data_IF_282375386765
#
_entry.id   IF_282375386765
#
_cell.length_a   1.000
_cell.length_b   1.000
_cell.length_c   1.000
_cell.angle_alpha   90.00
_cell.angle_beta   90.00
_cell.angle_gamma   90.00
#
_symmetry.space_group_name_H-M   'P 1'
#
loop_
_entity.id
_entity.type
_entity.pdbx_description
1 polymer ?
#
# COMPACT_ATOMS: atom_id res chain seq x y z
N UNK A 1 41.68 -5.02 10.79
CA UNK A 1 41.57 -4.06 12.27
C UNK A 1 39.93 -4.92 12.32
N UNK A 2 39.72 -4.70 13.46
CA UNK A 2 37.90 -5.54 14.64
C UNK A 2 36.71 -4.57 13.56
N UNK A 3 35.86 -5.18 12.97
CA UNK A 3 34.76 -4.30 11.91
C UNK A 3 34.30 -3.51 13.45
N UNK A 4 34.17 -4.06 14.55
CA UNK A 4 33.71 -3.66 15.48
C UNK A 4 34.55 -2.06 16.82
N UNK A 5 35.43 -1.92 15.98
CA UNK A 5 36.70 -0.63 16.26
C UNK A 5 36.19 0.41 16.89
N UNK A 6 36.07 1.03 18.08
CA UNK A 6 35.67 1.79 18.54
C UNK A 6 34.30 2.30 18.80
N UNK A 7 33.63 0.93 18.90
CA UNK A 7 32.32 0.96 19.38
C UNK A 7 32.02 0.20 21.03
N UNK A 8 31.02 0.72 21.37
CA UNK A 8 30.64 0.12 23.09
C UNK A 8 29.58 -0.96 22.75
N UNK A 9 29.85 -1.84 23.10
CA UNK A 9 29.34 -3.19 23.46
C UNK A 9 28.16 -3.22 24.42
N UNK A 10 26.83 -3.47 24.53
CA UNK A 10 26.23 -3.34 25.22
C UNK A 10 25.68 -4.81 25.52
N UNK A 11 25.46 -4.90 27.29
CA UNK A 11 24.71 -6.68 27.18
C UNK A 11 23.20 -6.16 26.75
N UNK A 12 22.72 -7.86 25.84
CA UNK A 12 21.64 -7.71 25.50
C UNK A 12 20.42 -7.24 26.97
N UNK A 13 19.50 -6.67 26.17
CA UNK A 13 18.42 -6.32 27.18
C UNK A 13 17.61 -7.69 26.99
N UNK A 14 16.37 -7.81 27.87
CA UNK A 14 15.66 -9.06 28.04
C UNK A 14 15.06 -9.05 26.58
N UNK A 15 14.92 -7.72 26.03
CA UNK A 15 13.98 -8.37 24.73
C UNK A 15 14.56 -8.83 23.69
N UNK A 16 15.87 -8.40 23.50
CA UNK A 16 16.87 -8.84 22.63
C UNK A 16 17.38 -10.64 22.99
N UNK A 17 17.38 -10.91 24.37
CA UNK A 17 17.84 -12.07 24.65
C UNK A 17 16.78 -12.98 24.45
N UNK A 18 15.38 -12.47 24.46
CA UNK A 18 14.14 -13.40 24.13
C UNK A 18 14.16 -13.27 22.52
N UNK A 19 14.59 -12.69 22.08
CA UNK A 19 14.92 -12.75 20.36
C UNK A 19 15.91 -13.78 20.09
N UNK A 20 17.01 -13.57 20.74
CA UNK A 20 18.16 -14.39 20.29
C UNK A 20 17.51 -16.26 20.77
N UNK A 21 17.01 -16.27 21.18
CA UNK A 21 16.15 -17.73 21.93
C UNK A 21 15.16 -18.16 20.96
N UNK A 22 14.27 -17.08 20.21
CA UNK A 22 13.65 -17.65 19.66
C UNK A 22 14.01 -17.68 18.03
N UNK A 23 15.66 -17.57 17.89
CA UNK A 23 15.61 -17.45 16.19
C UNK A 23 15.52 -18.81 15.44
N UNK A 24 14.94 -18.60 14.31
CA UNK A 24 14.77 -19.87 13.33
C UNK A 24 16.48 -20.79 13.29
N UNK A 25 16.03 -21.67 13.55
CA UNK A 25 17.26 -23.04 13.12
C UNK A 25 17.79 -22.28 12.04
N UNK A 26 16.78 -22.29 10.99
CA UNK A 26 17.44 -21.53 9.00
C UNK A 26 18.31 -20.79 9.60
N UNK A 27 18.03 -19.54 10.30
CA UNK A 27 18.71 -18.41 10.38
C UNK A 27 20.38 -19.17 11.41
N UNK A 28 20.23 -19.44 12.17
CA UNK A 28 21.41 -20.31 13.13
C UNK A 28 22.30 -20.72 12.37
N UNK A 29 21.71 -21.40 11.95
CA UNK A 29 22.64 -22.33 10.61
C UNK A 29 23.23 -21.23 9.89
N UNK A 30 22.66 -20.27 9.20
CA UNK A 30 23.71 -19.07 8.40
C UNK A 30 24.82 -18.86 8.85
N UNK A 31 24.54 -18.06 10.92
CA UNK A 31 25.13 -17.14 11.39
C UNK A 31 26.09 -18.16 11.97
N UNK A 32 26.33 -19.46 11.81
CA UNK A 32 27.36 -20.97 12.36
C UNK A 32 27.93 -20.49 11.23
N UNK A 33 27.36 -20.50 9.61
CA UNK A 33 28.03 -20.29 8.37
C UNK A 33 29.01 -19.45 8.10
N UNK A 34 29.10 -18.42 8.60
CA UNK A 34 29.64 -17.17 8.41
C UNK A 34 30.81 -17.09 9.40
N UNK A 35 30.54 -17.52 10.71
CA UNK A 35 31.58 -17.75 11.70
C UNK A 35 32.57 -18.93 11.27
N UNK A 36 32.19 -19.90 11.02
CA UNK A 36 32.85 -20.91 10.06
C UNK A 36 33.72 -20.57 8.86
N UNK A 37 33.50 -19.57 8.12
CA UNK A 37 34.40 -19.05 6.93
C UNK A 37 34.92 -18.20 7.88
N UNK A 38 34.90 -17.39 8.93
CA UNK A 38 35.73 -16.69 9.72
C UNK A 38 35.18 -15.17 9.22
N UNK A 39 34.21 -14.78 9.23
CA UNK A 39 33.78 -13.77 8.82
C UNK A 39 32.71 -13.10 9.92
N UNK A 40 32.26 -11.81 10.12
CA UNK A 40 31.56 -11.64 11.00
C UNK A 40 30.11 -11.46 10.81
N UNK A 41 28.98 -11.59 11.08
CA UNK A 41 27.94 -11.13 10.60
C UNK A 41 27.12 -10.77 12.09
N UNK A 42 26.13 -9.83 11.92
CA UNK A 42 25.07 -9.02 12.81
C UNK A 42 23.79 -9.10 12.25
N UNK A 43 22.61 -9.40 13.22
CA UNK A 43 21.61 -9.03 12.59
C UNK A 43 21.29 -7.32 12.89
N UNK A 44 20.86 -6.66 11.82
CA UNK A 44 20.57 -5.12 11.97
C UNK A 44 19.28 -4.62 11.36
N UNK A 45 18.92 -2.85 11.71
CA UNK A 45 17.68 -3.21 11.10
C UNK A 45 16.25 -3.28 12.04
N UNK A 46 15.37 -3.38 10.88
CA UNK A 46 14.27 -3.66 11.54
C UNK A 46 13.57 -4.67 12.58
N UNK A 47 14.40 -6.08 12.20
CA UNK A 47 14.45 -6.93 13.17
C UNK A 47 14.90 -6.34 14.76
N UNK A 48 15.85 -5.77 14.97
CA UNK A 48 16.49 -5.47 16.15
C UNK A 48 15.26 -4.42 16.79
N UNK A 49 15.02 -3.68 15.88
CA UNK A 49 14.10 -2.13 16.36
C UNK A 49 12.71 -3.01 17.02
N UNK A 50 12.26 -4.16 15.67
CA UNK A 50 10.78 -4.44 16.11
C UNK A 50 11.09 -5.60 17.99
N UNK A 51 12.04 -6.09 18.00
CA UNK A 51 12.47 -7.17 19.04
C UNK A 51 12.04 -6.26 20.16
N UNK A 52 13.21 -4.75 20.41
CA UNK A 52 13.03 -3.95 21.55
C UNK A 52 11.72 -3.46 21.26
N UNK A 53 10.75 -3.30 20.31
CA UNK A 53 9.02 -2.44 20.43
C UNK A 53 8.41 -3.76 20.96
N UNK A 54 8.42 -5.20 21.19
CA UNK A 54 7.78 -6.25 21.41
C UNK A 54 6.47 -6.57 20.22
N UNK A 55 7.42 -6.15 19.06
CA UNK A 55 6.26 -6.29 17.75
C UNK A 55 7.15 -7.51 17.28
N UNK A 56 6.10 -8.04 16.17
CA UNK A 56 6.47 -9.29 15.24
C UNK A 56 7.39 -8.69 14.29
N UNK A 57 9.03 -9.44 14.42
CA UNK A 57 9.62 -9.98 13.35
C UNK A 57 9.19 -10.49 12.17
N UNK A 58 9.24 -9.36 11.06
CA UNK A 58 8.79 -9.78 9.78
C UNK A 58 10.24 -10.40 8.70
N UNK A 59 10.63 -9.79 8.96
CA UNK A 59 12.01 -10.13 8.59
C UNK A 59 13.31 -9.58 8.65
N UNK A 60 14.57 -10.61 8.84
CA UNK A 60 15.86 -10.43 9.17
C UNK A 60 17.34 -9.85 8.26
N UNK A 61 17.10 -8.46 8.42
CA UNK A 61 18.12 -8.06 7.34
C UNK A 61 19.90 -8.90 8.65
N UNK A 62 20.42 -8.92 7.53
CA UNK A 62 22.40 -9.30 7.97
C UNK A 62 23.13 -8.30 7.51
N UNK A 63 24.11 -7.85 7.94
CA UNK A 63 25.21 -7.21 7.48
C UNK A 63 26.44 -7.59 8.06
N UNK A 64 27.88 -7.88 7.10
CA UNK A 64 28.86 -9.09 7.29
C UNK A 64 30.19 -8.18 7.09
N UNK A 65 30.94 -8.66 7.21
CA UNK A 65 32.33 -8.18 6.87
C UNK A 65 32.56 -9.04 5.06
N UNK A 66 32.26 -10.28 4.72
CA UNK A 66 32.17 -10.96 3.82
C UNK A 66 31.62 -10.08 2.50
N UNK A 67 32.46 -10.36 1.57
CA UNK A 67 32.33 -9.67 0.06
C UNK A 67 31.06 -10.39 -1.06
N UNK A 68 30.27 -10.09 -1.37
CA UNK A 68 29.65 -10.53 -2.62
C UNK A 68 29.85 -11.75 -3.20
N UNK A 69 31.62 -11.78 -3.52
CA UNK A 69 31.93 -13.22 -4.26
C UNK A 69 32.05 -14.43 -3.47
N UNK A 70 32.65 -14.06 -2.30
CA UNK A 70 32.65 -14.54 -1.49
C UNK A 70 31.53 -15.40 -0.98
N UNK A 71 30.44 -14.54 -0.49
CA UNK A 71 29.18 -15.36 -0.36
C UNK A 71 28.89 -16.50 -1.38
N UNK A 72 28.89 -16.32 -2.77
CA UNK A 72 28.12 -17.17 -3.43
C UNK A 72 28.67 -18.39 -3.38
N UNK A 73 29.84 -18.76 -2.11
CA UNK A 73 29.72 -20.50 -2.25
C UNK A 73 28.82 -21.11 -1.04
N UNK A 74 28.21 -19.77 -0.67
CA UNK A 74 26.44 -20.84 0.16
C UNK A 74 25.77 -21.51 -0.86
N UNK A 75 25.75 -22.67 -0.84
CA UNK A 75 25.08 -23.96 -1.69
C UNK A 75 23.50 -22.88 -2.14
N UNK A 76 23.02 -22.24 -1.28
CA UNK A 76 21.65 -22.07 -1.82
C UNK A 76 21.22 -20.75 -1.54
N UNK A 77 21.92 -20.08 -2.56
CA UNK A 77 21.77 -18.44 -3.08
C UNK A 77 21.22 -17.84 -3.90
N UNK A 78 21.33 -16.25 -4.00
CA UNK A 78 19.97 -15.37 -5.12
C UNK A 78 21.16 -14.09 -5.16
N UNK A 79 21.39 -13.78 -6.13
CA UNK A 79 22.77 -12.51 -6.11
C UNK A 79 21.74 -11.44 -6.51
N UNK A 80 20.57 -10.98 -5.08
CA UNK A 80 19.57 -9.64 -5.56
C UNK A 80 20.83 -8.49 -4.73
N UNK A 81 20.84 -8.13 -5.93
CA UNK A 81 21.78 -6.94 -5.63
C UNK A 81 22.68 -6.71 -5.47
N UNK A 82 23.67 -7.82 -5.94
CA UNK A 82 24.96 -8.35 -5.56
C UNK A 82 25.87 -6.44 -5.84
N UNK A 83 25.30 -5.79 -6.99
CA UNK A 83 26.47 -4.84 -7.61
C UNK A 83 26.42 -3.91 -5.83
N UNK A 84 25.43 -3.65 -5.41
CA UNK A 84 25.16 -3.18 -4.25
C UNK A 84 25.82 -4.07 -2.72
N UNK A 85 26.17 -5.26 -3.01
CA UNK A 85 26.64 -5.91 -1.61
C UNK A 85 25.67 -6.49 -0.89
N UNK A 86 24.79 -6.89 -1.40
CA UNK A 86 23.17 -7.59 -1.45
C UNK A 86 23.03 -9.06 -2.01
N UNK A 87 23.55 -10.33 -0.80
CA UNK A 87 22.54 -11.27 -1.70
C UNK A 87 22.32 -12.04 -0.93
N UNK A 88 21.10 -12.90 -1.33
CA UNK A 88 19.89 -13.54 -0.46
C UNK A 88 20.21 -14.74 -0.29
N UNK A 89 20.22 -15.41 1.02
CA UNK A 89 20.32 -16.50 1.13
C UNK A 89 18.94 -17.54 1.24
N UNK A 90 18.70 -18.81 0.91
CA UNK A 90 17.60 -19.31 1.68
C UNK A 90 18.47 -20.59 2.01
N UNK A 91 17.39 -20.58 3.20
CA UNK A 91 18.07 -21.73 4.39
C UNK A 91 16.12 -22.04 4.85
N UNK A 92 15.90 -23.53 4.81
CA UNK A 92 14.68 -24.13 5.33
C UNK A 92 13.78 -23.74 4.86
N UNK A 93 13.29 -23.06 3.27
CA UNK A 93 12.68 -22.28 2.78
C UNK A 93 12.41 -20.82 3.26
N UNK A 94 13.08 -20.27 4.55
CA UNK A 94 13.35 -18.94 4.66
C UNK A 94 14.40 -18.29 3.83
N UNK A 95 14.11 -16.78 3.48
CA UNK A 95 14.79 -16.17 2.88
C UNK A 95 15.48 -15.10 3.36
N UNK A 96 16.83 -14.75 4.04
CA UNK A 96 17.74 -13.86 4.55
C UNK A 96 18.56 -12.62 3.74
N UNK A 97 18.09 -11.96 3.79
CA UNK A 97 19.30 -10.75 3.00
C UNK A 97 19.95 -10.23 3.57
N UNK A 98 21.09 -10.67 3.37
CA UNK A 98 22.89 -9.64 3.76
C UNK A 98 23.27 -9.80 2.76
N UNK A 99 23.83 -8.27 3.81
CA UNK A 99 24.72 -7.45 3.07
C UNK A 99 25.75 -6.76 3.65
N UNK A 100 27.23 -6.91 2.71
CA UNK A 100 28.13 -6.65 2.86
C UNK A 100 28.47 -5.30 3.56
N UNK A 101 29.18 -4.88 4.61
CA UNK A 101 29.73 -3.67 5.01
C UNK A 101 30.30 -2.55 4.07
N UNK A 102 30.02 -1.44 4.02
CA UNK A 102 30.14 -0.81 2.51
C UNK A 102 30.10 0.94 2.84
N UNK A 103 31.31 1.42 2.60
CA UNK A 103 30.86 2.84 2.17
C UNK A 103 30.48 3.13 0.93
N UNK A 104 29.70 4.26 0.76
CA UNK A 104 29.07 4.84 -0.38
C UNK A 104 29.43 6.10 -0.33
N UNK A 105 29.42 6.84 -1.97
CA UNK A 105 29.84 7.50 -2.30
C UNK A 105 28.77 8.41 -3.72
N UNK A 106 28.59 9.46 -3.69
CA UNK A 106 27.53 10.02 -5.29
C UNK A 106 26.37 9.36 -4.90
N UNK A 107 25.25 10.16 -5.08
CA UNK A 107 24.28 9.67 -5.33
C UNK A 107 23.16 10.50 -6.67
N UNK A 108 23.78 10.50 -7.67
CA UNK A 108 23.41 11.29 -8.72
C UNK A 108 21.90 10.76 -9.50
N UNK A 109 21.76 9.55 -9.25
CA UNK A 109 20.54 9.13 -9.56
C UNK A 109 19.22 9.51 -8.55
N UNK A 110 19.85 9.94 -6.97
CA UNK A 110 18.97 10.26 -5.52
C UNK A 110 18.72 9.14 -4.99
N UNK A 111 19.20 7.85 -5.43
CA UNK A 111 19.28 6.46 -4.66
C UNK A 111 20.24 5.93 -4.76
N UNK A 112 20.61 5.37 -5.41
CA UNK A 112 21.68 4.59 -5.74
C UNK A 112 23.36 5.20 -5.59
N UNK A 113 24.28 4.64 -4.77
CA UNK A 113 25.50 5.22 -5.16
C UNK A 113 26.27 4.76 -5.96
N UNK A 114 26.95 6.00 -6.74
CA UNK A 114 27.32 5.83 -7.71
C UNK A 114 28.58 5.35 -7.51
N UNK A 115 29.58 5.04 -6.36
CA UNK A 115 30.50 4.05 -6.10
C UNK A 115 29.94 3.44 -4.80
N UNK A 116 30.57 2.18 -4.81
CA UNK A 116 30.79 1.50 -3.39
C UNK A 116 31.99 1.09 -3.14
N UNK A 117 32.29 1.14 -2.08
CA UNK A 117 33.42 0.54 -1.82
C UNK A 117 33.62 -0.50 -0.47
N UNK A 118 33.68 -1.89 -0.50
CA UNK A 118 33.22 -2.62 0.69
C UNK A 118 34.37 -2.12 1.80
N UNK A 119 34.08 -2.33 3.22
CA UNK A 119 34.35 -1.87 4.35
C UNK A 119 34.36 -2.46 5.05
N UNK A 120 35.34 -2.35 6.15
CA UNK A 120 35.23 -3.59 7.45
C UNK A 120 34.55 -2.68 8.65
N UNK A 121 34.07 -1.39 8.52
CA UNK A 121 33.29 -1.10 9.76
C UNK A 121 32.09 -0.91 9.83
N UNK A 122 31.64 -1.68 10.61
CA UNK A 122 30.17 -1.57 11.06
C UNK A 122 29.57 -0.37 11.28
N UNK A 123 30.19 0.12 12.00
CA UNK A 123 29.46 1.76 12.31
C UNK A 123 29.68 2.93 11.39
N UNK A 124 30.25 2.13 10.32
CA UNK A 124 30.16 3.60 9.15
C UNK A 124 28.78 2.81 8.13
N UNK A 125 28.54 1.33 7.96
CA UNK A 125 27.32 0.72 7.61
C UNK A 125 26.00 1.47 8.25
N UNK A 126 25.83 1.51 9.91
CA UNK A 126 24.90 1.39 10.61
C UNK A 126 24.30 3.16 10.60
N UNK A 127 26.13 4.29 10.14
CA UNK A 127 26.04 5.49 9.72
C UNK A 127 25.37 6.10 8.76
N UNK A 128 24.99 4.87 7.47
CA UNK A 128 24.49 5.02 6.27
C UNK A 128 22.85 5.33 6.31
N UNK A 129 22.61 4.65 7.62
CA UNK A 129 21.19 4.26 7.59
C UNK A 129 20.37 5.47 7.34
N UNK A 130 18.60 5.42 7.70
CA UNK A 130 17.74 6.42 7.19
C UNK A 130 17.63 6.82 8.69
N UNK A 131 17.57 6.21 10.40
CA UNK A 131 16.59 6.50 11.58
C UNK A 131 17.58 6.01 12.34
N UNK A 132 17.62 6.58 13.76
CA UNK A 132 18.57 6.35 14.64
C UNK A 132 18.20 4.59 15.28
N UNK A 133 16.95 4.60 15.25
CA UNK A 133 16.33 3.27 15.36
C UNK A 133 16.47 1.93 14.56
N UNK A 134 16.70 2.55 13.39
CA UNK A 134 17.22 1.31 12.76
C UNK A 134 18.76 1.15 12.46
N UNK A 135 19.44 1.77 13.20
CA UNK A 135 20.88 1.35 13.06
C UNK A 135 21.61 0.86 14.34
N UNK A 136 20.96 0.24 14.74
CA UNK A 136 21.47 -0.70 15.99
C UNK A 136 21.93 -2.08 15.10
N UNK A 137 22.83 -2.58 15.84
CA UNK A 137 23.69 -4.07 15.05
C UNK A 137 23.30 -5.17 16.67
N UNK A 138 23.07 -6.69 16.02
CA UNK A 138 23.06 -7.68 17.26
C UNK A 138 24.12 -8.58 16.95
N UNK A 139 25.03 -9.08 17.79
CA UNK A 139 26.15 -10.27 17.64
C UNK A 139 25.67 -11.36 18.47
N UNK A 140 25.15 -12.35 17.77
CA UNK A 140 24.11 -13.15 18.78
C UNK A 140 25.68 -13.70 19.35
N UNK A 141 26.48 -14.29 18.56
CA UNK A 141 27.49 -15.25 19.02
C UNK A 141 28.47 -14.88 20.09
N UNK A 142 28.40 -13.46 20.20
CA UNK A 142 28.84 -12.70 21.14
C UNK A 142 27.57 -12.42 22.45
N UNK A 143 26.88 -12.76 22.47
CA UNK A 143 25.58 -12.14 22.95
C UNK A 143 25.66 -10.86 23.68
N UNK A 144 25.66 -9.52 22.14
CA UNK A 144 25.84 -7.91 22.94
C UNK A 144 24.54 -7.57 21.76
N UNK A 145 24.85 -6.26 21.70
CA UNK A 145 24.81 -5.36 20.77
C UNK A 145 25.01 -4.41 20.49
N UNK A 146 25.09 -3.90 19.41
CA UNK A 146 26.24 -2.28 18.96
C UNK A 146 24.72 -0.92 19.21
N UNK A 147 24.70 -0.07 19.38
CA UNK A 147 23.96 1.21 18.98
C UNK A 147 24.31 2.44 19.24
N UNK A 148 25.80 2.45 18.19
CA UNK A 148 26.81 4.22 17.79
C UNK A 148 25.79 5.58 18.15
N UNK A 149 24.60 5.75 17.44
CA UNK A 149 23.29 6.57 17.49
C UNK A 149 22.42 6.65 18.10
N UNK A 150 22.08 5.98 19.65
CA UNK A 150 21.35 6.19 20.18
C UNK A 150 19.84 5.67 19.67
N UNK A 151 19.56 4.62 19.20
CA UNK A 151 18.56 4.14 18.46
C UNK A 151 17.48 3.86 19.88
N UNK A 152 18.28 2.86 20.64
CA UNK A 152 17.74 2.61 21.72
C UNK A 152 16.46 3.68 22.89
N UNK A 153 17.50 4.31 22.65
CA UNK A 153 17.22 5.98 23.68
C UNK A 153 16.04 6.06 23.04
N UNK A 154 16.08 6.50 21.73
CA UNK A 154 15.22 7.07 20.87
C UNK A 154 13.51 6.29 20.91
N UNK A 155 13.77 5.10 20.77
CA UNK A 155 12.61 3.72 20.75
C UNK A 155 11.76 4.00 22.45
N UNK A 156 12.61 4.22 23.07
CA UNK A 156 12.08 4.50 24.76
C UNK A 156 11.40 5.54 24.58
N UNK A 157 12.02 7.12 24.39
CA UNK A 157 11.01 8.33 24.08
C UNK A 157 9.97 8.49 23.18
N UNK A 158 9.55 7.45 22.25
CA UNK A 158 8.82 7.35 21.17
C UNK A 158 9.07 8.72 20.33
N UNK A 159 10.26 8.42 19.94
CA UNK A 159 10.54 9.60 18.35
C UNK A 159 11.48 9.68 17.59
N UNK A 160 11.47 9.78 16.67
CA UNK A 160 12.28 9.77 15.49
C UNK A 160 13.10 10.74 14.86
N UNK A 161 14.15 10.16 15.47
CA UNK A 161 15.71 10.69 15.06
C UNK A 161 16.60 10.30 13.93
N UNK A 162 16.86 11.15 12.61
CA UNK A 162 17.61 10.59 11.59
C UNK A 162 19.14 10.27 12.31
N UNK A 163 19.61 9.37 11.59
CA UNK A 163 21.79 9.83 11.92
C UNK A 163 22.07 10.53 11.28
N UNK A 164 22.90 11.32 12.18
CA UNK A 164 23.70 12.07 11.82
C UNK A 164 22.97 13.82 11.86
N UNK A 165 23.18 14.26 10.27
CA UNK A 165 22.01 15.31 9.70
C UNK A 165 21.23 14.91 9.14
N UNK A 166 19.53 15.43 9.36
CA UNK A 166 18.78 14.77 8.86
C UNK A 166 18.70 15.47 7.18
N UNK A 167 18.80 17.16 6.88
CA UNK A 167 19.00 17.43 5.60
C UNK A 167 19.94 16.15 4.62
N UNK A 168 20.94 16.11 5.24
CA UNK A 168 21.78 15.23 4.12
C UNK A 168 21.65 13.98 4.41
N UNK A 169 21.04 13.20 5.23
CA UNK A 169 20.26 12.00 5.00
C UNK A 169 19.11 11.92 4.53
N UNK A 170 18.54 12.91 4.50
CA UNK A 170 17.52 12.74 3.55
C UNK A 170 17.64 12.75 1.64
N UNK A 171 19.16 13.70 2.00
CA UNK A 171 19.31 14.24 0.54
C UNK A 171 19.77 13.28 -0.49
N UNK A 172 20.28 12.16 0.29
CA UNK A 172 21.06 11.22 -0.37
C UNK A 172 20.03 10.01 -1.19
N UNK A 173 18.94 9.79 -0.08
CA UNK A 173 17.58 9.32 -0.68
C UNK A 173 16.50 9.57 -0.28
N UNK A 174 15.85 10.32 -1.16
CA UNK A 174 14.78 10.93 -0.80
C UNK A 174 13.77 10.27 -0.39
N UNK A 175 13.87 9.06 -0.76
CA UNK A 175 12.39 8.22 -0.15
C UNK A 175 12.26 7.97 1.33
N UNK A 176 13.52 8.62 1.63
CA UNK A 176 13.73 8.69 3.37
C UNK A 176 12.71 9.46 4.07
N UNK A 177 12.49 10.49 3.33
CA UNK A 177 11.13 11.76 3.98
C UNK A 177 10.04 10.56 3.97
N UNK A 178 9.53 9.47 3.10
CA UNK A 178 8.17 9.22 2.71
C UNK A 178 8.32 7.87 3.92
N UNK A 179 9.13 7.34 4.22
CA UNK A 179 9.44 6.39 5.02
C UNK A 179 10.05 6.68 6.46
N UNK A 180 9.95 8.12 6.77
CA UNK A 180 9.77 8.75 7.73
C UNK A 180 8.89 9.12 8.22
N UNK A 181 7.73 9.47 7.63
CA UNK A 181 6.41 9.79 7.75
C UNK A 181 5.59 7.78 7.80
N UNK A 182 6.13 6.98 7.28
CA UNK A 182 5.62 6.07 7.63
C UNK A 182 6.23 5.47 8.96
N UNK A 183 7.13 5.27 9.30
CA UNK A 183 7.68 5.46 10.60
C UNK A 183 6.93 5.89 11.95
N UNK A 184 6.22 6.99 11.52
CA UNK A 184 5.42 7.77 12.66
C UNK A 184 4.21 6.96 12.86
N UNK A 185 3.73 6.15 11.99
CA UNK A 185 2.80 4.95 12.64
C UNK A 185 3.29 3.97 12.98
N UNK A 186 3.32 3.87 14.54
CA UNK A 186 3.64 2.47 15.18
C UNK A 186 1.99 1.57 16.01
N UNK A 187 1.37 1.52 14.85
CA UNK A 187 -0.21 0.96 14.82
C UNK A 187 -0.90 1.51 16.20
N UNK A 188 -1.22 0.46 16.86
CA UNK A 188 -1.60 0.58 18.40
C UNK A 188 -0.85 1.68 19.27
N UNK A 189 0.35 1.53 18.98
CA UNK A 189 1.25 2.48 19.85
C UNK A 189 0.97 4.02 19.64
N UNK A 190 0.05 4.19 18.94
CA UNK A 190 -0.50 5.52 18.60
C UNK A 190 0.48 6.07 17.31
N UNK A 191 0.86 7.83 17.24
CA UNK A 191 1.88 8.35 15.72
C UNK A 191 3.11 9.09 16.95
N UNK A 192 4.22 8.96 16.12
CA UNK A 192 5.29 8.96 16.79
C UNK A 192 5.90 10.49 16.41
N UNK A 193 6.48 11.35 16.93
CA UNK A 193 7.08 12.52 16.35
C UNK A 193 8.55 12.92 16.02
N UNK A 194 8.70 13.40 14.97
CA UNK A 194 10.30 13.07 14.61
C UNK A 194 10.67 14.25 15.68
N UNK A 195 12.04 14.46 15.76
CA UNK A 195 12.51 15.36 16.77
C UNK A 195 12.39 16.73 15.76
N UNK A 196 12.21 17.90 15.93
CA UNK A 196 12.63 19.42 15.70
C UNK A 196 13.24 19.50 14.49
N UNK A 197 14.67 18.84 14.23
CA UNK A 197 15.97 19.01 13.34
C UNK A 197 15.06 18.11 11.86
N UNK A 198 14.97 17.09 12.21
CA UNK A 198 14.29 16.10 11.03
C UNK A 198 12.71 16.90 10.36
N UNK A 199 12.18 17.20 11.44
CA UNK A 199 10.83 17.23 11.13
C UNK A 199 10.90 18.60 9.97
N UNK A 200 11.86 20.00 10.32
CA UNK A 200 11.92 21.28 9.37
C UNK A 200 13.20 20.24 8.27
N UNK A 201 13.80 19.60 8.74
CA UNK A 201 14.51 18.40 7.20
C UNK A 201 13.29 18.05 6.28
N UNK A 202 12.59 17.53 6.73
CA UNK A 202 11.44 16.93 6.11
C UNK A 202 10.33 18.20 5.01
N UNK A 203 10.27 19.11 5.52
CA UNK A 203 9.63 20.42 4.66
C UNK A 203 10.44 21.19 3.92
N UNK A 204 11.88 21.27 4.60
CA UNK A 204 13.04 22.00 3.68
C UNK A 204 13.35 20.98 2.07
N UNK A 205 13.29 19.48 2.57
CA UNK A 205 13.62 18.58 1.01
C UNK A 205 12.55 18.23 0.68
N UNK A 206 11.39 18.86 0.72
CA UNK A 206 10.31 17.95 0.12
C UNK A 206 9.98 18.05 -1.30
N UNK A 207 11.13 18.93 -2.13
CA UNK A 207 11.30 19.18 -3.54
C UNK A 207 12.05 18.03 -4.30
N UNK A 208 12.74 17.04 -3.65
CA UNK A 208 13.97 16.25 -3.75
C UNK A 208 13.09 14.81 -4.34
N UNK A 209 11.87 14.54 -3.85
CA UNK A 209 10.68 13.64 -4.02
C UNK A 209 10.43 13.56 -5.53
N UNK A 210 10.65 14.60 -6.47
CA UNK A 210 10.59 14.99 -7.86
C UNK A 210 11.99 14.17 -8.69
N UNK A 211 12.82 13.78 -7.90
CA UNK A 211 14.03 13.09 -8.33
C UNK A 211 13.57 11.31 -8.17
N UNK A 212 12.46 11.08 -7.31
CA UNK A 212 12.34 9.78 -7.07
C UNK A 212 11.90 8.84 -7.84
N UNK A 213 11.78 7.49 -8.39
CA UNK A 213 10.98 7.05 -9.75
C UNK A 213 9.48 7.05 -8.93
N UNK A 214 8.22 7.34 -9.51
CA UNK A 214 7.19 7.23 -9.37
C UNK A 214 6.42 5.94 -8.43
N UNK A 215 7.19 4.79 -9.09
CA UNK A 215 7.12 3.45 -8.79
C UNK A 215 7.35 2.98 -6.70
N UNK A 216 8.38 3.56 -6.56
CA UNK A 216 8.68 3.97 -5.53
C UNK A 216 7.89 4.61 -4.43
N UNK A 217 7.35 5.69 -5.29
CA UNK A 217 6.53 6.71 -4.07
C UNK A 217 5.50 5.93 -3.97
N UNK A 218 4.39 5.66 -5.09
CA UNK A 218 3.58 4.27 -4.82
C UNK A 218 4.02 3.17 -3.40
N UNK A 219 4.81 2.68 -4.01
CA UNK A 219 4.98 1.67 -2.82
C UNK A 219 4.91 1.88 -1.18
N UNK A 220 5.83 2.80 -1.21
CA UNK A 220 5.73 3.73 0.49
C UNK A 220 4.47 4.59 0.46
N UNK A 221 3.69 5.43 -0.27
CA UNK A 221 2.34 5.82 -0.26
C UNK A 221 1.41 4.24 0.41
N UNK A 222 1.37 3.20 -0.09
CA UNK A 222 0.63 2.48 -0.13
C UNK A 222 0.98 1.94 1.12
N UNK A 223 2.01 1.72 1.72
CA UNK A 223 2.49 1.06 3.28
C UNK A 223 1.58 2.46 4.05
N UNK A 224 1.56 3.91 3.82
CA UNK A 224 1.11 4.75 4.75
C UNK A 224 -0.25 4.74 4.70
N UNK A 225 -1.18 4.85 3.80
CA UNK A 225 -2.56 4.77 3.41
C UNK A 225 -2.73 3.81 4.55
N UNK A 226 -2.14 2.40 4.12
CA UNK A 226 -2.53 1.02 4.92
C UNK A 226 -2.18 0.83 6.90
N UNK A 227 -1.72 2.42 6.78
CA UNK A 227 -1.51 2.93 8.40
C UNK A 227 -2.34 2.64 9.32
N UNK A 228 -2.53 2.65 10.55
CA UNK A 228 -3.75 2.49 11.42
C UNK A 228 -3.53 4.09 11.81
N UNK A 229 -2.93 4.73 12.01
CA UNK A 229 -2.99 6.21 12.25
C UNK A 229 -2.73 6.96 10.51
N UNK A 230 -2.96 6.37 9.79
CA UNK A 230 -3.16 7.06 8.20
C UNK A 230 -4.09 8.50 8.36
N UNK A 231 -4.78 8.75 8.83
CA UNK A 231 -5.31 10.22 9.08
C UNK A 231 -4.48 10.97 9.33
N UNK A 232 -4.17 10.94 10.87
CA UNK A 232 -2.77 11.99 11.52
C UNK A 232 -1.96 12.03 10.40
N UNK A 233 -1.26 10.88 9.98
CA UNK A 233 -0.47 11.15 8.92
C UNK A 233 -0.35 12.06 7.88
N UNK A 234 -1.21 11.53 7.13
CA UNK A 234 -1.31 11.90 5.72
C UNK A 234 -1.89 13.40 6.15
N UNK A 235 -2.43 13.85 7.15
CA UNK A 235 -3.00 15.10 7.35
C UNK A 235 -1.41 16.16 7.58
N UNK A 236 -0.87 15.51 8.41
CA UNK A 236 0.96 15.96 8.19
C UNK A 236 1.24 16.35 7.21
N UNK A 237 1.60 15.12 6.32
CA UNK A 237 2.17 15.53 4.97
C UNK A 237 1.44 16.48 4.01
N UNK A 238 0.03 16.39 4.24
CA UNK A 238 -0.51 17.74 3.95
C UNK A 238 -0.01 19.26 4.08
N UNK A 239 0.08 19.29 5.39
CA UNK A 239 0.43 20.36 6.31
C UNK A 239 2.44 20.88 5.93
N UNK A 240 2.99 19.70 6.11
CA UNK A 240 4.45 20.00 5.25
C UNK A 240 4.18 20.15 4.15
N UNK A 241 3.37 19.99 3.51
CA UNK A 241 3.55 19.91 1.56
C UNK A 241 4.07 18.68 0.60
N UNK A 242 3.98 17.87 1.92
CA UNK A 242 4.62 16.29 0.76
C UNK A 242 3.31 15.96 -0.62
N UNK A 243 2.08 15.35 0.08
CA UNK A 243 0.96 15.94 -0.41
C UNK A 243 1.06 16.37 -1.79
N UNK A 244 1.07 17.77 -1.67
CA UNK A 244 1.05 18.47 -3.16
C UNK A 244 1.90 18.26 -4.08
N UNK A 245 3.03 17.98 -3.49
CA UNK A 245 4.69 17.75 -4.12
C UNK A 245 4.06 16.16 -4.94
N UNK A 246 3.55 15.33 -4.65
CA UNK A 246 2.82 13.89 -4.81
C UNK A 246 1.55 13.86 -5.47
N UNK A 247 0.82 14.39 -5.42
CA UNK A 247 -0.35 14.85 -6.10
C UNK A 247 -0.61 16.00 -7.60
N UNK A 248 0.10 16.87 -7.54
CA UNK A 248 0.52 18.13 -7.85
C UNK A 248 -1.61 18.73 -7.26
N UNK A 249 -1.42 18.42 -6.62
CA UNK A 249 -3.25 19.14 -5.82
C UNK A 249 -2.71 19.53 -4.48
N UNK A 250 -3.75 20.65 -3.81
CA UNK A 250 -3.83 21.66 -2.99
C UNK A 250 -4.58 20.60 -1.70
N UNK A 251 -4.32 20.87 -0.50
CA UNK A 251 -5.06 20.15 0.79
C UNK A 251 -5.26 21.11 1.42
N UNK A 252 -6.33 21.44 2.17
CA UNK A 252 -6.91 21.33 2.94
C UNK A 252 -6.45 21.26 4.46
N UNK A 253 -6.34 22.36 5.28
CA UNK A 253 -6.08 22.07 6.52
C UNK A 253 -7.26 21.69 7.22
N UNK A 254 -6.86 20.62 8.07
CA UNK A 254 -7.90 19.82 8.52
C UNK A 254 -9.04 18.84 7.39
N UNK A 255 -8.24 18.63 6.50
CA UNK A 255 -8.88 18.04 5.21
C UNK A 255 -10.03 16.66 5.93
N UNK A 256 -12.03 17.16 5.33
CA UNK A 256 -12.24 16.07 5.84
C UNK A 256 -11.84 14.64 5.26
N UNK A 257 -11.72 14.32 4.00
CA UNK A 257 -11.53 13.52 3.47
C UNK A 257 -10.47 12.60 4.10
N UNK A 258 -9.24 13.29 4.57
CA UNK A 258 -7.71 12.69 5.18
C UNK A 258 -8.91 12.11 7.00
N UNK A 259 -9.37 12.94 7.54
CA UNK A 259 -10.27 12.28 8.38
C UNK A 259 -10.29 11.25 8.64
N UNK A 260 -10.95 10.82 7.61
CA UNK A 260 -12.09 9.65 7.25
C UNK A 260 -11.00 8.11 7.13
N UNK A 261 -10.20 8.54 6.40
CA UNK A 261 -9.29 7.40 6.26
C UNK A 261 -9.45 5.96 7.15
N UNK A 262 -8.98 6.23 8.02
CA UNK A 262 -9.05 5.28 9.46
C UNK A 262 -10.09 5.03 9.36
N UNK A 263 -11.31 5.50 9.30
CA UNK A 263 -12.94 4.61 9.05
C UNK A 263 -12.93 4.20 8.25
N UNK A 264 -12.39 3.77 6.93
CA UNK A 264 -12.68 3.08 6.08
C UNK A 264 -12.27 1.34 5.99
N UNK A 265 -12.94 0.47 6.16
CA UNK A 265 -12.94 -0.91 6.54
C UNK A 265 -12.03 -2.24 5.67
N UNK A 266 -11.59 -2.47 6.50
CA UNK A 266 -10.18 -3.31 5.23
C UNK A 266 -9.75 -2.65 5.29
N UNK A 267 -8.16 -3.55 4.61
CA UNK A 267 -7.26 -3.37 3.83
C UNK A 267 -6.80 -3.02 2.32
N UNK A 268 -7.79 -2.67 1.62
CA UNK A 268 -7.50 -1.94 -0.12
C UNK A 268 -7.07 -0.93 -0.43
N UNK A 269 -5.93 -0.63 -0.27
CA UNK A 269 -5.33 0.31 -0.31
C UNK A 269 -6.22 1.37 -1.34
N UNK A 270 -6.58 0.90 -2.89
CA UNK A 270 -7.80 1.75 -3.45
C UNK A 270 -8.70 2.31 -2.89
N UNK A 271 -9.33 2.00 -1.70
CA UNK A 271 -10.78 2.43 -0.96
C UNK A 271 -10.09 3.66 -0.49
N UNK A 272 -8.65 3.74 -0.04
CA UNK A 272 -8.17 4.82 0.70
C UNK A 272 -8.20 5.82 -0.13
N UNK A 273 -7.52 5.39 -1.61
CA UNK A 273 -7.03 6.43 -2.38
C UNK A 273 -8.15 7.19 -2.69
N UNK A 274 -9.11 6.36 -3.23
CA UNK A 274 -10.82 6.32 -4.08
C UNK A 274 -10.85 8.09 -3.20
N UNK A 275 -11.24 7.42 -1.40
CA UNK A 275 -11.37 8.22 -0.55
C UNK A 275 -10.95 9.42 -0.38
N UNK A 276 -9.59 9.38 -0.24
CA UNK A 276 -8.26 10.84 -0.70
C UNK A 276 -8.80 11.56 -1.97
N UNK A 277 -9.05 11.04 -3.59
CA UNK A 277 -9.02 11.65 -4.21
C UNK A 277 -10.47 12.05 -4.45
N UNK A 278 -11.57 11.60 -3.35
CA UNK A 278 -12.96 12.16 -3.43
C UNK A 278 -13.38 12.97 -4.63
N UNK A 279 -13.36 14.94 -4.09
CA UNK A 279 -13.18 15.49 -5.07
C UNK A 279 -12.23 15.82 -5.83
N UNK A 280 -11.37 15.25 -6.69
CA UNK A 280 -10.48 15.30 -7.17
C UNK A 280 -11.01 14.94 -8.78
N UNK A 281 -11.38 16.12 -9.69
CA UNK A 281 -11.75 15.80 -10.94
C UNK A 281 -11.32 15.07 -11.45
N UNK A 282 -12.10 13.91 -12.41
CA UNK A 282 -11.51 12.60 -13.02
C UNK A 282 -10.63 12.43 -13.89
N UNK A 283 -10.52 13.67 -14.62
CA UNK A 283 -9.62 13.71 -15.46
C UNK A 283 -8.10 13.72 -14.65
N UNK A 284 -8.16 14.73 -13.42
CA UNK A 284 -7.04 14.70 -12.74
C UNK A 284 -6.33 13.32 -12.21
N UNK A 285 -7.89 12.40 -11.87
CA UNK A 285 -7.65 11.54 -10.92
C UNK A 285 -7.04 10.42 -11.77
N UNK A 286 -7.09 10.52 -13.46
CA UNK A 286 -6.69 9.66 -14.33
C UNK A 286 -5.22 10.23 -14.43
N UNK A 287 -4.97 11.21 -14.27
CA UNK A 287 -3.61 11.98 -14.50
C UNK A 287 -2.55 11.80 -13.41
N UNK A 288 -3.49 11.42 -12.03
CA UNK A 288 -2.59 11.20 -11.06
C UNK A 288 -1.97 9.43 -11.29
N UNK A 289 -2.92 8.91 -11.90
CA UNK A 289 -2.98 7.02 -12.01
C UNK A 289 -1.86 6.98 -12.85
N UNK A 290 -1.90 7.59 -13.64
CA UNK A 290 -0.65 7.90 -15.01
C UNK A 290 0.73 8.21 -14.10
N UNK A 291 1.08 9.59 -13.80
CA UNK A 291 1.93 10.32 -13.33
C UNK A 291 2.51 9.16 -12.18
N UNK A 292 1.65 8.34 -10.91
CA UNK A 292 2.63 7.64 -10.01
C UNK A 292 2.23 6.18 -10.71
N UNK A 293 2.26 5.95 -11.92
CA UNK A 293 2.94 4.75 -12.31
C UNK A 293 1.80 3.34 -11.73
N UNK A 294 0.84 3.81 -11.38
CA UNK A 294 0.14 2.76 -10.69
C UNK A 294 -0.24 1.40 -11.89
N UNK A 295 -0.50 0.02 -11.37
CA UNK A 295 -0.38 -1.17 -12.85
C UNK A 295 -2.00 -0.57 -13.79
N UNK A 296 -2.10 -1.51 -14.55
CA UNK A 296 -2.70 -1.73 -15.48
C UNK A 296 -4.61 -1.73 -14.27
N UNK A 297 -4.51 -2.85 -13.99
CA UNK A 297 -5.67 -3.09 -12.46
C UNK A 297 -5.63 -1.97 -11.61
N UNK A 298 -4.71 -1.58 -11.04
CA UNK A 298 -4.75 -0.69 -9.63
C UNK A 298 -5.23 0.37 -10.46
N UNK A 299 -5.14 1.12 -11.70
CA UNK A 299 -6.04 2.42 -12.47
C UNK A 299 -7.10 1.87 -13.02
N UNK A 300 -7.61 0.99 -13.25
CA UNK A 300 -8.94 0.49 -13.85
C UNK A 300 -9.50 0.85 -13.09
N UNK A 301 -9.25 0.20 -11.27
CA UNK A 301 -10.07 -0.15 -10.16
C UNK A 301 -10.18 1.48 -9.78
N UNK A 302 -9.38 2.06 -9.75
CA UNK A 302 -9.55 3.39 -9.04
C UNK A 302 -10.10 4.06 -9.69
N UNK A 303 -10.48 4.14 -11.28
CA UNK A 303 -11.19 5.31 -12.25
C UNK A 303 -12.59 4.69 -11.90
N UNK A 304 -13.00 3.78 -11.60
CA UNK A 304 -14.10 2.52 -12.21
C UNK A 304 -14.61 3.38 -10.60
N UNK A 305 -14.17 2.86 -9.60
CA UNK A 305 -14.61 3.35 -8.41
C UNK A 305 -14.88 4.88 -7.73
N UNK A 306 -13.67 5.66 -8.09
CA UNK A 306 -13.84 6.84 -8.58
C UNK A 306 -15.02 7.40 -9.23
N UNK A 307 -15.60 7.30 -9.96
CA UNK A 307 -16.88 7.29 -11.09
C UNK A 307 -17.99 6.92 -10.60
N UNK A 308 -17.85 5.94 -9.43
CA UNK A 308 -19.26 5.83 -8.05
C UNK A 308 -19.13 6.52 -7.54
N UNK A 309 -18.73 7.31 -7.16
CA UNK A 309 -18.27 8.65 -5.58
C UNK A 309 -19.65 9.46 -6.13
N UNK A 310 -19.98 9.92 -4.66
CA UNK A 310 -21.47 10.50 -4.83
C UNK A 310 -22.57 10.33 -5.66
N UNK A 311 -22.71 8.93 -5.92
CA UNK A 311 -23.74 8.49 -6.84
C UNK A 311 -24.20 7.19 -5.86
N UNK A 312 -25.73 6.85 -5.76
CA UNK A 312 -26.20 6.35 -4.38
C UNK A 312 -27.40 5.61 -5.06
N UNK A 313 -27.29 4.05 -5.09
CA UNK A 313 -28.25 3.88 -5.77
C UNK A 313 -30.34 3.84 -4.97
N UNK A 314 -31.17 3.98 -5.58
CA UNK A 314 -32.30 4.53 -5.07
C UNK A 314 -32.75 3.05 -4.45
N UNK A 315 -33.60 3.36 -2.89
CA UNK A 315 -33.92 2.51 -2.22
C UNK A 315 -34.70 1.15 -2.94
N UNK A 316 -34.81 1.02 -3.82
CA UNK A 316 -35.53 -0.28 -4.64
C UNK A 316 -34.56 -1.75 -4.59
N UNK A 317 -34.83 -2.82 -4.61
CA UNK A 317 -34.15 -4.19 -4.87
C UNK A 317 -34.06 -4.10 -6.25
N UNK A 318 -34.42 -3.54 -7.45
CA UNK A 318 -34.33 -3.67 -8.58
C UNK A 318 -32.41 -2.97 -8.67
N UNK A 319 -32.48 -1.62 -8.37
CA UNK A 319 -31.48 -1.00 -8.15
C UNK A 319 -30.73 -1.79 -7.52
N UNK A 320 -30.75 -2.04 -5.82
CA UNK A 320 -29.68 -2.56 -5.02
C UNK A 320 -28.88 -3.98 -5.43
N UNK A 321 -29.94 -4.41 -6.52
CA UNK A 321 -29.14 -6.01 -7.40
C UNK A 321 -28.11 -5.18 -8.73
N UNK A 322 -28.80 -4.37 -9.15
CA UNK A 322 -28.04 -3.86 -10.24
C UNK A 322 -26.41 -3.55 -9.57
N UNK A 323 -26.40 -2.67 -8.81
CA UNK A 323 -25.54 -2.01 -7.80
C UNK A 323 -24.27 -3.31 -7.62
N UNK A 324 -25.40 -4.23 -6.40
CA UNK A 324 -24.40 -5.25 -6.15
C UNK A 324 -23.52 -5.83 -7.49
N UNK A 325 -24.17 -6.07 -8.56
CA UNK A 325 -24.27 -6.68 -9.83
C UNK A 325 -22.70 -6.29 -10.10
N UNK A 326 -23.35 -4.95 -10.43
CA UNK A 326 -21.81 -3.86 -11.39
C UNK A 326 -20.80 -3.69 -10.34
N UNK A 327 -20.92 -3.72 -9.31
CA UNK A 327 -19.83 -2.95 -8.12
C UNK A 327 -18.85 -4.35 -7.23
N UNK A 328 -19.84 -5.89 -7.70
CA UNK A 328 -19.63 -7.27 -6.80
C UNK A 328 -19.05 -7.03 -5.49
N UNK A 329 -18.11 -7.66 -5.16
CA UNK A 329 -17.72 -7.38 -3.68
C UNK A 329 -17.22 -6.20 -2.94
N UNK A 330 -16.81 -5.29 -3.81
CA UNK A 330 -17.04 -4.05 -3.64
C UNK A 330 -18.33 -3.07 -3.44
N UNK A 331 -20.12 -3.25 -3.20
CA UNK A 331 -20.72 -2.97 -3.05
C UNK A 331 -21.31 -2.28 -1.81
N UNK A 332 -20.78 -3.32 -0.99
CA UNK A 332 -20.86 -2.58 0.31
C UNK A 332 -20.03 -1.51 0.77
N UNK A 333 -18.59 -1.82 0.26
CA UNK A 333 -18.10 -0.96 0.62
C UNK A 333 -18.38 0.74 0.32
N UNK A 334 -18.69 0.09 -0.99
CA UNK A 334 -18.94 1.94 -1.44
C UNK A 334 -20.41 2.77 -0.57
N UNK A 335 -21.23 2.26 -0.57
CA UNK A 335 -22.17 1.91 0.33
C UNK A 335 -21.62 3.05 1.87
N UNK A 336 -20.57 2.39 2.39
CA UNK A 336 -19.90 2.65 4.20
C UNK A 336 -19.23 3.86 3.34
N UNK A 337 -18.30 3.96 2.95
CA UNK A 337 -17.96 5.35 2.35
C UNK A 337 -18.98 6.20 1.67
N UNK A 338 -19.88 5.86 0.56
CA UNK A 338 -20.55 7.36 0.74
C UNK A 338 -21.43 7.88 2.07
N UNK A 339 -21.53 6.96 3.32
CA UNK A 339 -22.49 6.68 4.48
C UNK A 339 -21.22 7.80 5.13
N UNK A 340 -20.02 7.79 5.23
CA UNK A 340 -19.16 8.54 5.93
C UNK A 340 -18.87 9.80 5.29
N UNK A 341 -19.48 10.27 4.15
CA UNK A 341 -19.48 11.63 3.69
C UNK A 341 -21.07 12.18 3.67
N UNK A 342 -21.64 11.44 3.92
CA UNK A 342 -23.36 11.98 4.22
C UNK A 342 -23.12 13.26 4.90
N UNK A 343 -22.51 13.80 6.03
CA UNK A 343 -22.28 15.21 6.60
C UNK A 343 -22.57 16.08 5.27
N UNK A 344 -21.48 15.80 4.65
CA UNK A 344 -21.12 17.01 3.74
C UNK A 344 -21.62 16.90 2.83
N UNK A 345 -22.83 16.17 2.25
CA UNK A 345 -23.97 16.34 1.44
C UNK A 345 -25.07 16.79 2.02
N UNK A 346 -24.95 18.61 1.15
CA UNK A 346 -26.12 19.24 1.32
C UNK A 346 -27.38 19.01 1.17
N UNK A 347 -27.75 18.05 1.56
CA UNK A 347 -29.39 17.55 1.45
C UNK A 347 -30.20 16.57 0.45
N UNK A 348 -28.81 15.85 -0.17
CA UNK A 348 -28.88 14.74 -1.35
C UNK A 348 -29.23 13.22 -0.36
N UNK A 349 -28.75 12.86 0.53
CA UNK A 349 -28.95 11.56 0.98
C UNK A 349 -28.61 12.02 3.00
N UNK A 350 -29.59 11.49 3.43
CA UNK A 350 -28.94 11.06 4.88
C UNK A 350 -28.32 10.37 5.66
N UNK A 351 -27.57 10.15 6.66
CA UNK A 351 -26.96 8.96 6.86
C UNK A 351 -27.51 8.04 7.24
N UNK A 352 -28.99 8.16 7.97
CA UNK A 352 -29.70 6.90 8.05
C UNK A 352 -30.73 6.27 6.64
N UNK A 353 -30.46 6.97 5.61
CA UNK A 353 -31.25 7.26 4.11
C UNK A 353 -29.83 5.82 3.75
N UNK A 354 -28.67 6.21 3.98
CA UNK A 354 -27.88 5.11 3.41
C UNK A 354 -27.59 4.02 4.22
N UNK A 355 -27.66 4.29 5.92
CA UNK A 355 -27.99 2.99 6.17
C UNK A 355 -29.08 2.06 6.07
N UNK A 356 -30.10 2.50 5.83
CA UNK A 356 -31.15 1.38 5.22
C UNK A 356 -30.79 1.04 3.95
N UNK A 357 -30.25 1.86 3.13
CA UNK A 357 -29.28 0.66 1.79
C UNK A 357 -28.73 -0.22 2.14
N UNK A 358 -27.38 0.29 3.52
CA UNK A 358 -26.25 -1.14 3.82
C UNK A 358 -27.43 -2.30 3.71
N UNK A 359 -27.86 -1.74 5.18
CA UNK A 359 -29.17 -3.64 5.93
C UNK A 359 -29.86 -4.20 4.60
N UNK A 360 -30.30 -3.36 3.52
CA UNK A 360 -31.19 -3.39 2.46
C UNK A 360 -30.42 -4.55 1.50
N UNK A 361 -29.21 -4.06 1.21
CA UNK A 361 -28.29 -4.45 -0.06
C UNK A 361 -27.76 -5.64 1.33
N UNK A 362 -27.35 -5.95 1.96
CA UNK A 362 -26.96 -7.28 2.87
C UNK A 362 -27.83 -8.39 3.04
N UNK A 363 -29.39 -7.75 2.83
CA UNK A 363 -30.54 -8.92 3.12
C UNK A 363 -30.86 -9.40 1.39
N UNK A 364 -30.18 -8.53 0.84
CA UNK A 364 -30.54 -9.27 -1.18
C UNK A 364 -29.88 -10.14 -1.43
N UNK A 365 -30.26 -11.77 -1.91
CA UNK A 365 -30.34 -12.37 -2.19
C UNK A 365 -29.82 -12.61 -3.48
N UNK A 366 -28.68 -12.50 -4.50
CA UNK A 366 -28.22 -11.87 -5.66
C UNK A 366 -27.91 -13.54 -6.11
N UNK A 367 -28.81 -14.05 -6.89
CA UNK A 367 -28.73 -15.66 -7.75
C UNK A 367 -27.62 -16.02 -8.02
N UNK A 368 -26.87 -16.73 -7.87
CA UNK A 368 -25.15 -17.13 -8.15
C UNK A 368 -25.06 -17.11 -9.94
N UNK A 369 -26.26 -17.01 -10.75
CA UNK A 369 -26.49 -16.60 -12.00
C UNK A 369 -25.77 -15.13 -12.42
N UNK A 370 -24.30 -15.36 -12.57
CA UNK A 370 -23.47 -14.20 -12.74
C UNK A 370 -24.08 -13.80 -13.84
N UNK A 371 -24.46 -15.01 -14.74
CA UNK A 371 -24.24 -15.20 -16.19
C UNK A 371 -25.64 -14.80 -17.11
N UNK A 372 -25.60 -13.92 -18.22
CA UNK A 372 -26.99 -13.68 -18.88
C UNK A 372 -27.11 -14.73 -19.04
N UNK A 373 -28.41 -15.28 -18.92
CA UNK A 373 -29.36 -16.47 -19.36
C UNK A 373 -29.98 -15.97 -20.90
N UNK A 374 -30.06 -15.15 -21.38
CA UNK A 374 -30.76 -15.25 -22.88
C UNK A 374 -29.54 -14.65 -23.55
N UNK A 375 -28.95 -15.69 -24.36
CA UNK A 375 -27.67 -15.74 -25.60
C UNK A 375 -27.52 -15.07 -26.40
N UNK A 376 -26.57 -14.56 -27.25
CA UNK A 376 -27.12 -13.82 -28.49
C UNK A 376 -27.43 -14.60 -29.56
N UNK A 377 -27.49 -16.30 -29.90
CA UNK A 377 -28.04 -17.10 -30.62
C UNK A 377 -29.75 -17.43 -30.34
N UNK A 378 -29.57 -17.10 -28.64
CA UNK A 378 -31.42 -17.62 -28.44
C UNK A 378 -32.27 -16.21 -28.91
N UNK A 379 -31.50 -14.71 -28.79
CA UNK A 379 -31.84 -13.69 -28.40
C UNK A 379 -32.19 -13.38 -30.24
N UNK A 380 -31.75 -14.29 -31.35
CA UNK A 380 -31.70 -14.31 -32.69
C UNK A 380 -32.80 -15.01 -33.20
N UNK A 381 -33.00 -16.15 -32.36
CA UNK A 381 -33.99 -17.08 -32.60
C UNK A 381 -35.33 -16.60 -32.55
N UNK A 382 -35.57 -15.92 -31.50
CA UNK A 382 -36.69 -15.64 -31.13
C UNK A 382 -37.01 -13.84 -31.77
N UNK A 383 -36.42 -12.86 -32.12
CA UNK A 383 -36.40 -11.85 -33.04
C UNK A 383 -36.30 -11.67 -34.24
N UNK A 384 -35.73 -12.87 -34.48
CA UNK A 384 -35.00 -12.65 -35.99
C UNK A 384 -34.19 -11.83 -36.43
N UNK A 385 -33.51 -10.95 -35.27
CA UNK A 385 -32.48 -10.18 -35.79
C UNK A 385 -31.00 -10.43 -36.12
N UNK A 386 -30.56 -9.79 -36.83
CA UNK A 386 -28.92 -10.34 -37.21
C UNK A 386 -27.92 -9.91 -36.04
N UNK A 387 -26.85 -10.39 -35.93
CA UNK A 387 -25.43 -10.05 -35.76
C UNK A 387 -25.35 -8.51 -35.95
N UNK A 388 -25.05 -7.50 -34.72
CA UNK A 388 -24.64 -6.58 -34.72
C UNK A 388 -24.91 -5.18 -33.57
N UNK A 389 -24.68 -4.19 -33.70
CA UNK A 389 -24.75 -3.27 -31.97
C UNK A 389 -25.85 -3.38 -31.77
N UNK A 390 -27.18 -3.88 -32.25
CA UNK A 390 -28.45 -3.59 -31.90
C UNK A 390 -28.83 -4.76 -30.97
N UNK A 391 -28.20 -5.86 -31.20
CA UNK A 391 -28.31 -7.42 -31.11
C UNK A 391 -27.62 -6.88 -29.15
N UNK A 392 -26.81 -6.84 -29.42
CA UNK A 392 -25.22 -6.31 -28.16
C UNK A 392 -26.11 -5.14 -27.07
N UNK A 393 -26.97 -4.36 -27.86
CA UNK A 393 -27.37 -3.66 -27.01
C UNK A 393 -28.65 -4.28 -26.37
N UNK A 394 -29.31 -5.51 -26.94
CA UNK A 394 -30.86 -5.94 -26.74
C UNK A 394 -29.91 -6.77 -25.35
N UNK A 395 -29.29 -7.59 -25.98
CA UNK A 395 -28.59 -8.51 -24.80
C UNK A 395 -28.14 -7.65 -23.65
N UNK A 396 -27.39 -6.61 -23.26
CA UNK A 396 -27.11 -6.03 -22.40
C UNK A 396 -28.12 -5.42 -21.56
N UNK A 397 -29.51 -5.07 -22.32
CA UNK A 397 -30.65 -4.34 -21.36
C UNK A 397 -31.60 -6.17 -20.78
N UNK A 398 -31.51 -6.96 -21.35
CA UNK A 398 -32.16 -7.98 -21.29
C UNK A 398 -31.26 -8.51 -20.23
N UNK A 399 -30.10 -8.60 -19.91
CA UNK A 399 -29.06 -8.53 -18.70
C UNK A 399 -29.26 -7.99 -17.80
N UNK A 400 -29.20 -6.78 -17.84
CA UNK A 400 -29.69 -5.67 -16.88
C UNK A 400 -31.16 -6.51 -16.45
N UNK A 401 -31.90 -6.11 -16.73
CA UNK A 401 -33.38 -6.71 -16.16
C UNK A 401 -34.10 -8.16 -15.59
N UNK A 402 -32.68 -8.89 -15.86
CA UNK A 402 -32.49 -9.88 -15.42
C UNK A 402 -32.01 -10.20 -14.24
N UNK A 403 -30.94 -9.08 -14.01
CA UNK A 403 -30.22 -8.67 -12.85
C UNK A 403 -31.48 -7.98 -12.10
N UNK A 404 -32.12 -6.97 -12.08
CA UNK A 404 -32.81 -5.88 -11.97
C UNK A 404 -34.25 -6.70 -11.11
N UNK A 405 -34.90 -7.53 -11.93
CA UNK A 405 -35.61 -8.42 -11.39
C UNK A 405 -35.51 -9.76 -10.90
N UNK A 406 -34.20 -10.11 -10.85
CA UNK A 406 -33.90 -11.79 -10.21
C UNK A 406 -34.27 -12.62 -10.69
N UNK A 407 -34.35 -12.62 -12.23
CA UNK A 407 -34.78 -13.61 -13.54
C UNK A 407 -33.94 -14.52 -13.47
N UNK A 408 -34.52 -15.77 -13.25
CA UNK A 408 -33.59 -17.19 -12.97
C UNK A 408 -33.72 -18.48 -14.01
N UNK A 409 -35.19 -17.94 -14.43
CA UNK A 409 -35.17 -18.67 -15.92
C UNK A 409 -35.59 -18.11 -17.81
N UNK A 410 -35.24 -18.84 -18.12
CA UNK A 410 -35.74 -18.64 -20.17
C UNK A 410 -36.88 -18.03 -20.52
N UNK A 411 -37.69 -18.78 -19.83
CA UNK A 411 -39.23 -18.01 -19.94
C UNK A 411 -39.52 -16.78 -19.18
N UNK A 412 -38.97 -16.88 -18.28
CA UNK A 412 -39.20 -15.47 -17.99
C UNK A 412 -38.90 -14.03 -18.09
N UNK A 413 -37.63 -14.65 -18.85
CA UNK A 413 -36.99 -13.56 -20.16
C UNK A 413 -37.75 -13.35 -21.15
N UNK A 414 -38.36 -14.48 -21.86
CA UNK A 414 -39.48 -14.04 -23.01
C UNK A 414 -40.58 -13.43 -22.92
N UNK A 415 -41.05 -13.69 -21.75
CA UNK A 415 -41.98 -12.74 -21.02
C UNK A 415 -41.76 -11.61 -21.21
N UNK A 416 -40.73 -10.60 -20.37
CA UNK A 416 -40.23 -9.96 -20.20
C UNK A 416 -40.14 -9.32 -21.87
N UNK A 417 -39.23 -9.86 -22.85
CA UNK A 417 -39.14 -9.38 -24.63
C UNK A 417 -40.32 -9.07 -24.98
N UNK A 418 -41.44 -9.58 -24.61
CA UNK A 418 -42.57 -9.42 -25.41
C UNK A 418 -43.04 -7.78 -24.73
N UNK A 419 -42.98 -7.23 -23.60
CA UNK A 419 -42.89 -5.77 -22.88
C UNK A 419 -42.21 -4.81 -23.10
N UNK A 420 -40.67 -5.48 -24.11
CA UNK A 420 -39.73 -4.10 -24.30
C UNK A 420 -40.33 -3.63 -25.39
N UNK A 421 -39.85 -2.23 -25.41
CA UNK A 421 -39.62 -1.52 -26.99
C UNK A 421 -38.39 -1.71 -27.64
N UNK A 422 -38.08 -3.11 -27.88
CA UNK A 422 -36.55 -3.10 -28.49
C UNK A 422 -36.73 -3.09 -30.32
N UNK A 423 -38.22 -3.08 -31.00
CA UNK A 423 -38.64 -2.96 -32.34
C UNK A 423 -38.05 -1.38 -32.36
N UNK A 424 -37.38 -0.41 -31.51
CA UNK A 424 -36.93 0.79 -31.67
C UNK A 424 -35.78 0.93 -32.65
N UNK A 425 -35.55 1.51 -33.47
CA UNK A 425 -34.63 1.35 -34.32
C UNK A 425 -33.75 2.34 -33.68
N UNK A 426 -33.66 3.56 -32.67
CA UNK A 426 -32.61 4.02 -31.70
C UNK A 426 -32.22 2.93 -30.44
N UNK A 427 -31.57 2.36 -30.93
CA UNK A 427 -31.10 1.78 -28.96
C UNK A 427 -30.11 2.39 -28.14
N UNK A 428 -29.45 3.20 -28.45
CA UNK A 428 -28.51 3.94 -27.72
C UNK A 428 -28.61 4.48 -26.63
N UNK A 429 -30.21 5.06 -26.50
CA UNK A 429 -30.93 4.98 -25.41
C UNK A 429 -31.24 3.94 -23.94
N UNK A 430 -31.12 2.67 -24.57
CA UNK A 430 -31.37 1.22 -23.58
C UNK A 430 -30.66 0.92 -22.40
N UNK A 431 -31.40 0.79 -21.15
CA UNK A 431 -31.04 0.69 -20.24
C UNK A 431 -29.74 -0.16 -20.20
N UNK A 432 -28.39 0.24 -19.82
CA UNK A 432 -27.34 0.02 -19.73
C UNK A 432 -26.95 -1.02 -17.95
N UNK A 433 -26.28 -2.22 -18.62
CA UNK A 433 -25.92 -3.03 -16.88
C UNK A 433 -24.75 -2.29 -16.58
N UNK A 434 -24.86 -0.98 -15.60
CA UNK A 434 -23.88 -0.08 -15.47
C UNK A 434 -24.28 0.86 -14.44
N UNK A 435 -23.36 0.85 -13.16
CA UNK A 435 -23.30 2.05 -12.12
C UNK A 435 -22.36 3.19 -12.52
N UNK A 436 -22.20 4.33 -11.88
CA UNK A 436 -23.69 4.92 -12.26
C UNK A 436 -24.56 4.78 -12.91
N UNK A 437 -25.83 5.00 -13.13
CA UNK A 437 -26.43 4.99 -14.61
C UNK A 437 -26.14 6.21 -14.64
N UNK A 438 -26.11 6.20 -16.39
CA UNK A 438 -25.81 7.78 -16.99
C UNK A 438 -27.46 8.23 -16.68
N UNK A 439 -27.23 9.45 -16.34
CA UNK A 439 -28.35 10.53 -16.10
C UNK A 439 -28.37 10.65 -17.38
N UNK A 440 -29.74 10.44 -18.48
CA UNK A 440 -30.86 10.82 -19.37
C UNK A 440 -30.35 12.30 -19.59
#
# INVERSE_FOLDING_TARGET
MEPTSGMNSKPLTPELAQMVQNLPSSLLGILDWFEDQGHFVWIVGGAVRNALLKIPIIEYDLATTMVPEEMKEYPDMIPTGEKFGTITFRSEGDFYEITTLRTEKGYGDGRRPDEVEWGLSLTVDLSRRDLSMNSMALDVNKSVYYDPYGGFEDLQRNRICAVGEPKSRLSEDALRILRTYRFMDQGLAGVWKPERGLSNALRTTRSMLSKIAPERIWSELKRILLGKNASIILQRMADDGILRQIFDYDWMLDDYRISKLDSVEGDDVLDRLVVLLRDVPSQMCETIARTMKLSNQEKKTLLFRHSCLGHIPELLDSNLRIHQYVLGDWAQQHLRIESLFAPMNHGSHSSDDIQQRISRNEGLNTSDNSKSLATGEWIMAQTNMHQGPKLGALKNWLHREQIARNLTSLEQIETLLCTLSWHEDEFNHWPKLQFPSQTV
#
